data_IF_398022812769
#
_entry.id   IF_398022812769
#
_cell.length_a   1.000
_cell.length_b   1.000
_cell.length_c   1.000
_cell.angle_alpha   90.00
_cell.angle_beta   90.00
_cell.angle_gamma   90.00
#
_symmetry.space_group_name_H-M   'P 1'
#
loop_
_entity.id
_entity.type
_entity.pdbx_description
1 polymer ?
#
# COMPACT_ATOMS: atom_id res chain seq x y z
N UNK A 1 -36.94 4.31 -1.82
CA UNK A 1 -35.19 4.77 -0.83
C UNK A 1 -34.16 5.20 -1.73
N UNK A 2 -34.29 4.57 -2.96
CA UNK A 2 -33.07 4.55 -3.83
C UNK A 2 -33.74 5.35 -4.53
N UNK A 3 -34.59 5.67 -5.63
CA UNK A 3 -35.06 6.46 -6.21
C UNK A 3 -35.17 7.70 -5.99
N UNK A 4 -35.94 8.19 -4.95
CA UNK A 4 -35.75 9.77 -3.92
C UNK A 4 -34.34 10.17 -3.92
N UNK A 5 -33.02 9.31 -3.74
CA UNK A 5 -32.17 9.83 -3.74
C UNK A 5 -31.20 10.29 -4.58
N UNK A 6 -31.84 9.47 -5.68
CA UNK A 6 -31.38 9.88 -6.65
C UNK A 6 -32.17 11.16 -7.68
N UNK A 7 -33.28 11.27 -7.49
CA UNK A 7 -33.64 12.81 -8.02
C UNK A 7 -33.33 13.95 -6.92
N UNK A 8 -32.62 13.66 -5.51
CA UNK A 8 -31.90 14.33 -4.87
C UNK A 8 -30.84 15.06 -5.51
N UNK A 9 -30.22 13.57 -6.38
CA UNK A 9 -28.43 13.97 -6.62
C UNK A 9 -28.89 14.98 -7.79
N UNK A 10 -29.72 14.30 -9.15
CA UNK A 10 -30.36 15.35 -10.22
C UNK A 10 -30.71 16.90 -9.11
N UNK A 11 -31.38 16.89 -8.86
CA UNK A 11 -31.47 18.59 -7.97
C UNK A 11 -30.23 18.93 -7.62
N UNK A 12 -28.96 18.75 -6.99
CA UNK A 12 -28.19 19.14 -6.43
C UNK A 12 -27.07 19.49 -7.82
N UNK A 13 -27.14 18.84 -8.70
CA UNK A 13 -26.46 19.15 -9.78
C UNK A 13 -27.04 20.22 -10.78
N UNK A 14 -28.41 19.89 -10.71
CA UNK A 14 -28.84 21.42 -11.37
C UNK A 14 -28.53 22.53 -11.07
N UNK A 15 -28.55 22.87 -9.60
CA UNK A 15 -28.26 24.20 -8.62
C UNK A 15 -27.15 24.51 -8.79
N UNK A 16 -25.60 23.36 -9.05
CA UNK A 16 -24.33 23.10 -9.37
C UNK A 16 -24.04 24.16 -10.42
N UNK A 17 -24.87 23.52 -11.79
CA UNK A 17 -24.90 24.20 -13.07
C UNK A 17 -25.58 25.25 -13.36
N UNK A 18 -26.68 25.50 -12.97
CA UNK A 18 -27.50 26.60 -13.01
C UNK A 18 -26.70 27.86 -12.27
N UNK A 19 -26.29 27.35 -10.93
CA UNK A 19 -25.54 28.99 -10.24
C UNK A 19 -27.05 29.58 -9.38
N UNK A 20 -28.67 29.33 -9.77
CA UNK A 20 -29.89 29.87 -9.60
C UNK A 20 -29.73 29.85 -7.93
N UNK A 21 -29.80 31.07 -7.46
CA UNK A 21 -29.64 31.22 -5.70
C UNK A 21 -28.47 31.48 -5.40
N UNK A 22 -27.22 31.25 -6.13
CA UNK A 22 -26.04 31.54 -5.47
C UNK A 22 -25.57 32.31 -4.80
N UNK A 23 -25.39 32.92 -3.73
CA UNK A 23 -24.67 33.67 -2.83
C UNK A 23 -22.96 33.99 -3.08
N UNK A 24 -21.82 33.08 -3.77
CA UNK A 24 -20.86 33.13 -3.84
C UNK A 24 -20.80 32.72 -4.92
N UNK A 25 -19.22 33.95 -5.24
CA UNK A 25 -18.74 33.46 -7.15
C UNK A 25 -16.96 32.84 -6.98
N UNK A 26 -17.20 31.57 -7.35
CA UNK A 26 -15.47 30.67 -7.70
C UNK A 26 -15.15 31.31 -8.73
N UNK A 27 -13.58 31.50 -8.84
CA UNK A 27 -13.10 31.70 -9.96
C UNK A 27 -11.84 31.26 -9.88
N UNK A 28 -11.86 29.93 -11.25
CA UNK A 28 -10.73 29.49 -11.16
C UNK A 28 -10.22 29.56 -12.72
N UNK A 29 -9.07 30.29 -12.83
CA UNK A 29 -8.48 30.73 -14.12
C UNK A 29 -9.22 31.54 -15.23
N UNK A 30 -10.03 30.80 -16.43
CA UNK A 30 -10.88 31.25 -17.14
C UNK A 30 -12.13 30.59 -16.69
N UNK A 31 -12.77 30.14 -15.73
CA UNK A 31 -13.97 29.56 -15.52
C UNK A 31 -14.39 30.21 -14.36
N UNK A 32 -15.65 30.48 -14.19
CA UNK A 32 -16.11 31.38 -13.00
C UNK A 32 -17.80 30.28 -12.78
N UNK A 33 -17.47 30.21 -11.54
CA UNK A 33 -18.86 29.37 -11.02
C UNK A 33 -19.66 30.10 -9.82
N UNK A 34 -21.21 30.55 -10.04
CA UNK A 34 -21.81 31.25 -8.59
C UNK A 34 -22.07 29.97 -7.93
N UNK A 35 -21.89 29.62 -6.64
CA UNK A 35 -21.40 28.67 -6.04
C UNK A 35 -22.44 29.03 -5.36
N UNK A 36 -23.11 27.81 -3.95
CA UNK A 36 -23.67 28.53 -2.59
C UNK A 36 -23.10 28.29 -0.96
N UNK A 37 -22.93 29.06 -0.42
CA UNK A 37 -22.17 29.16 0.79
C UNK A 37 -22.33 27.88 1.61
N UNK A 38 -23.79 27.47 1.54
CA UNK A 38 -24.49 26.52 2.55
C UNK A 38 -23.98 25.20 2.05
N UNK A 39 -23.65 25.10 1.04
CA UNK A 39 -22.92 23.73 0.64
C UNK A 39 -21.22 23.34 0.46
N UNK A 40 -20.69 24.45 0.78
CA UNK A 40 -19.06 24.96 1.01
C UNK A 40 -19.26 24.89 2.64
N UNK A 41 -19.26 25.91 2.67
CA UNK A 41 -18.93 25.77 4.24
C UNK A 41 -19.16 24.79 5.45
N UNK A 42 -20.10 24.07 5.93
CA UNK A 42 -20.17 22.73 6.44
C UNK A 42 -19.15 22.07 6.04
N UNK A 43 -18.76 21.93 5.03
CA UNK A 43 -17.55 20.81 4.56
C UNK A 43 -15.93 21.24 4.41
N UNK A 44 -15.91 22.68 4.27
CA UNK A 44 -14.70 22.82 4.42
C UNK A 44 -14.30 24.32 5.27
N UNK A 45 -13.66 24.05 6.11
CA UNK A 45 -12.78 25.00 7.47
C UNK A 45 -12.31 26.15 6.59
N UNK A 46 -11.68 25.89 5.09
CA UNK A 46 -11.20 26.77 4.54
C UNK A 46 -11.76 27.55 3.94
N UNK A 47 -13.30 27.00 3.18
CA UNK A 47 -13.75 28.23 2.18
C UNK A 47 -14.78 28.92 3.56
N UNK A 48 -14.94 27.81 4.56
CA UNK A 48 -15.49 28.88 5.64
C UNK A 48 -15.11 29.86 6.06
N UNK A 49 -13.83 29.82 6.85
CA UNK A 49 -13.23 31.11 7.04
C UNK A 49 -12.40 32.29 5.78
N UNK A 50 -12.50 31.83 4.78
CA UNK A 50 -12.03 33.00 3.58
C UNK A 50 -13.43 34.11 3.60
N UNK A 51 -14.43 32.95 3.43
CA UNK A 51 -15.76 33.62 3.49
C UNK A 51 -16.37 34.64 5.06
N UNK A 52 -15.89 34.29 5.79
CA UNK A 52 -16.46 34.76 7.36
C UNK A 52 -15.48 35.56 8.10
N UNK A 53 -14.04 35.49 7.71
CA UNK A 53 -12.90 35.76 8.18
C UNK A 53 -13.11 37.49 7.74
N UNK A 54 -12.04 38.10 8.50
CA UNK A 54 -11.86 39.75 8.13
C UNK A 54 -11.21 39.60 7.01
N UNK A 55 -11.20 38.75 5.72
CA UNK A 55 -10.57 38.79 4.83
C UNK A 55 -11.20 39.39 3.72
N UNK A 56 -10.29 39.89 2.20
CA UNK A 56 -11.49 40.40 0.74
C UNK A 56 -12.73 39.59 0.62
N UNK A 57 -11.90 38.27 0.39
CA UNK A 57 -13.16 37.51 0.14
C UNK A 57 -14.51 37.61 0.98
N UNK A 58 -14.55 37.74 2.48
CA UNK A 58 -15.90 37.96 2.68
C UNK A 58 -16.25 38.88 2.77
N UNK A 59 -15.79 40.09 2.04
CA UNK A 59 -16.38 41.67 1.57
C UNK A 59 -16.97 41.58 0.57
N UNK A 60 -15.89 40.18 -0.49
CA UNK A 60 -16.65 40.61 -1.81
C UNK A 60 -17.03 39.58 -2.66
N UNK A 61 -17.02 38.25 -1.66
CA UNK A 61 -17.90 37.30 -1.90
C UNK A 61 -17.71 36.84 -3.01
N UNK A 62 -16.40 36.50 -3.52
CA UNK A 62 -15.40 36.04 -4.57
C UNK A 62 -13.71 35.19 -3.82
N UNK A 63 -14.36 34.28 -4.64
CA UNK A 63 -12.75 32.90 -4.28
C UNK A 63 -12.32 32.78 -5.12
N UNK A 64 -10.87 33.12 -5.33
CA UNK A 64 -10.30 33.28 -6.91
C UNK A 64 -9.10 31.79 -6.64
N UNK A 65 -8.96 30.76 -7.31
CA UNK A 65 -7.97 29.80 -6.74
C UNK A 65 -6.86 29.22 -8.76
N UNK A 66 -6.31 30.60 -8.43
CA UNK A 66 -5.57 30.51 -10.15
C UNK A 66 -4.37 29.40 -10.33
N UNK A 67 -4.14 29.30 -9.00
CA UNK A 67 -3.02 28.26 -9.43
C UNK A 67 -4.09 26.21 -9.58
N UNK A 68 -5.02 26.37 -9.42
CA UNK A 68 -5.84 25.38 -9.86
C UNK A 68 -6.27 24.66 -11.32
N UNK A 69 -6.77 23.49 -11.68
CA UNK A 69 -6.77 23.06 -12.67
C UNK A 69 -8.46 23.12 -12.89
N UNK A 70 -9.18 24.32 -13.75
CA UNK A 70 -10.59 24.18 -13.89
C UNK A 70 -11.80 22.93 -13.31
N UNK A 71 -10.98 22.08 -14.17
CA UNK A 71 -11.33 20.60 -14.26
C UNK A 71 -11.29 19.57 -13.00
N UNK A 72 -10.48 19.92 -12.05
CA UNK A 72 -10.30 19.47 -10.79
C UNK A 72 -10.96 20.05 -9.62
N UNK A 73 -11.29 21.72 -9.41
CA UNK A 73 -12.10 22.81 -8.80
C UNK A 73 -13.56 21.97 -9.49
N UNK A 74 -14.32 21.83 -10.32
CA UNK A 74 -15.54 21.59 -10.55
C UNK A 74 -16.03 19.95 -10.58
N UNK A 75 -14.53 19.10 -10.01
CA UNK A 75 -15.07 17.94 -9.49
C UNK A 75 -14.74 18.26 -7.57
N UNK A 76 -14.25 18.51 -7.47
CA UNK A 76 -14.19 19.08 -5.52
C UNK A 76 -15.78 19.94 -5.41
N UNK A 77 -16.20 21.05 -6.35
CA UNK A 77 -17.41 21.22 -6.54
C UNK A 77 -18.70 20.48 -6.02
N UNK A 78 -18.24 19.09 -7.45
CA UNK A 78 -19.59 17.78 -6.94
C UNK A 78 -19.40 17.44 -5.98
N UNK A 79 -17.65 17.06 -5.01
CA UNK A 79 -18.20 16.53 -4.01
C UNK A 79 -19.02 16.89 -3.09
N UNK A 80 -18.86 18.81 -2.87
CA UNK A 80 -19.42 19.50 -2.12
C UNK A 80 -20.93 19.47 -1.79
N UNK A 81 -21.12 19.33 -3.28
CA UNK A 81 -22.76 19.63 -3.44
C UNK A 81 -23.56 17.78 -3.29
N UNK A 82 -22.73 17.00 -3.89
CA UNK A 82 -23.20 15.51 -3.88
C UNK A 82 -23.05 14.33 -3.86
N UNK A 83 -21.58 14.48 -2.48
CA UNK A 83 -20.86 13.70 -2.23
C UNK A 83 -20.70 12.28 -3.10
N UNK A 84 -20.16 13.03 -4.22
CA UNK A 84 -19.52 12.09 -5.22
C UNK A 84 -18.62 13.06 -6.52
N UNK A 85 -18.03 12.68 -6.92
CA UNK A 85 -17.18 13.67 -8.18
C UNK A 85 -16.77 12.33 -9.50
N UNK A 86 -17.09 12.77 -10.39
CA UNK A 86 -16.75 12.23 -11.90
C UNK A 86 -15.44 11.95 -11.73
N UNK A 87 -15.32 10.62 -12.55
CA UNK A 87 -13.77 10.47 -12.89
C UNK A 87 -13.62 9.85 -14.71
N UNK A 88 -14.97 10.44 -15.40
CA UNK A 88 -14.86 10.17 -16.39
C UNK A 88 -13.51 10.92 -17.09
N UNK A 89 -12.76 10.45 -18.11
CA UNK A 89 -12.00 11.03 -18.82
C UNK A 89 -12.47 11.61 -20.22
N UNK A 90 -13.98 11.26 -20.34
CA UNK A 90 -14.50 12.43 -21.06
C UNK A 90 -14.87 13.57 -20.97
N UNK A 91 -15.09 13.81 -19.57
CA UNK A 91 -15.03 15.12 -18.66
C UNK A 91 -13.97 16.06 -18.98
N UNK A 92 -12.63 15.44 -19.03
CA UNK A 92 -11.42 16.31 -19.05
C UNK A 92 -11.68 17.33 -20.64
N UNK A 93 -12.01 16.43 -22.09
CA UNK A 93 -12.02 16.82 -22.51
C UNK A 93 -12.50 18.21 -22.94
N UNK A 94 -13.61 18.68 -22.37
CA UNK A 94 -14.79 19.80 -22.69
C UNK A 94 -14.30 20.76 -21.19
N UNK A 95 -13.00 20.57 -20.56
CA UNK A 95 -12.27 21.65 -19.61
C UNK A 95 -11.58 21.78 -20.26
N UNK A 96 -10.30 21.12 -20.58
CA UNK A 96 -9.07 22.03 -20.99
C UNK A 96 -8.87 22.65 -22.29
N UNK A 97 -7.88 23.61 -22.35
CA UNK A 97 -7.37 24.44 -23.19
C UNK A 97 -5.86 23.60 -23.66
N UNK A 98 -5.66 22.68 -24.03
CA UNK A 98 -4.69 22.25 -24.80
C UNK A 98 -3.72 21.11 -24.55
N UNK A 99 -3.30 21.28 -23.00
CA UNK A 99 -1.93 19.97 -22.05
C UNK A 99 -2.66 18.95 -21.95
N UNK A 100 -2.38 18.52 -22.74
CA UNK A 100 -3.34 16.89 -23.23
C UNK A 100 -2.35 15.56 -22.92
N UNK A 101 -2.20 15.76 -21.00
CA UNK A 101 -1.64 14.61 -20.22
C UNK A 101 -2.92 14.03 -20.32
N UNK A 102 -2.99 12.57 -20.40
CA UNK A 102 -4.21 11.68 -20.04
C UNK A 102 -4.01 11.50 -18.66
N UNK A 103 -5.24 12.57 -18.10
CA UNK A 103 -5.53 11.92 -16.25
C UNK A 103 -6.13 11.06 -16.00
N UNK A 104 -5.53 10.13 -15.92
CA UNK A 104 -6.00 8.77 -15.47
C UNK A 104 -6.70 8.91 -13.87
N UNK A 105 -7.68 7.66 -13.82
CA UNK A 105 -8.27 7.57 -12.63
C UNK A 105 -7.45 7.65 -11.39
N UNK A 106 -6.92 7.53 -11.46
CA UNK A 106 -5.21 7.05 -10.54
C UNK A 106 -5.08 9.00 -10.28
N UNK A 107 -4.73 9.47 -11.07
CA UNK A 107 -4.36 11.08 -10.91
C UNK A 107 -5.80 11.93 -10.50
N UNK A 108 -7.00 11.88 -11.07
CA UNK A 108 -7.99 12.25 -10.62
C UNK A 108 -8.11 11.93 -9.04
N UNK A 109 -8.36 10.68 -8.41
CA UNK A 109 -8.18 10.38 -7.39
C UNK A 109 -6.96 11.06 -6.46
N UNK A 110 -5.87 10.97 -6.59
CA UNK A 110 -4.57 11.66 -6.42
C UNK A 110 -4.56 13.45 -6.49
N UNK A 111 -5.24 14.03 -7.10
CA UNK A 111 -5.40 15.16 -7.31
C UNK A 111 -6.54 15.80 -6.69
N UNK A 112 -7.61 14.93 -6.43
CA UNK A 112 -8.87 15.20 -5.16
C UNK A 112 -8.55 15.08 -4.32
N UNK A 113 -7.44 13.66 -3.62
CA UNK A 113 -7.05 13.83 -2.27
C UNK A 113 -6.15 14.85 -1.79
N UNK A 114 -5.26 15.57 -2.78
CA UNK A 114 -4.66 16.75 -2.33
C UNK A 114 -5.60 17.90 -2.06
N UNK A 115 -6.21 17.93 -2.69
CA UNK A 115 -7.40 19.11 -2.48
C UNK A 115 -8.18 19.10 -1.42
N UNK A 116 -8.86 18.01 -1.21
CA UNK A 116 -9.41 17.60 0.08
C UNK A 116 -8.21 17.96 1.11
N UNK A 117 -7.08 18.28 0.97
CA UNK A 117 -6.05 18.53 2.45
C UNK A 117 -6.06 19.69 2.35
N UNK A 118 -5.70 20.62 0.57
CA UNK A 118 -5.43 21.72 1.10
C UNK A 118 -6.36 23.10 1.27
N UNK A 119 -7.82 22.08 0.85
CA UNK A 119 -8.92 23.13 1.11
C UNK A 119 -9.79 22.68 2.40
N UNK A 120 -9.51 21.53 3.72
CA UNK A 120 -9.90 21.09 4.54
C UNK A 120 -11.56 20.49 4.33
N UNK A 121 -11.48 19.38 3.17
CA UNK A 121 -12.46 19.09 3.00
C UNK A 121 -11.99 17.38 3.92
N UNK A 122 -12.31 16.89 4.78
CA UNK A 122 -11.94 15.50 5.31
C UNK A 122 -12.71 14.40 4.44
N UNK A 123 -14.18 14.68 3.85
CA UNK A 123 -15.23 13.69 3.63
C UNK A 123 -14.33 13.28 1.81
N UNK A 124 -14.17 14.54 1.63
CA UNK A 124 -12.97 14.30 0.33
C UNK A 124 -12.12 13.55 -0.30
N UNK A 125 -10.97 14.01 0.81
CA UNK A 125 -9.61 13.28 0.98
C UNK A 125 -9.88 11.87 1.47
N UNK A 126 -10.58 11.40 2.14
CA UNK A 126 -11.27 10.38 3.06
C UNK A 126 -12.03 9.82 1.81
N UNK A 127 -12.70 10.13 0.33
CA UNK A 127 -13.50 9.16 -0.75
C UNK A 127 -12.17 9.17 -1.51
N UNK A 128 -11.44 9.98 -1.96
CA UNK A 128 -10.52 10.17 -2.67
C UNK A 128 -9.66 8.85 -2.65
N UNK A 129 -8.79 8.89 -1.04
CA UNK A 129 -7.91 7.49 -0.20
C UNK A 129 -8.33 6.32 -0.67
N UNK A 130 -10.41 5.67 -0.45
CA UNK A 130 -10.93 4.76 -0.73
C UNK A 130 -11.17 4.44 -1.89
N UNK A 131 -11.37 5.80 -3.30
CA UNK A 131 -11.63 5.12 -4.58
C UNK A 131 -10.11 4.97 -4.99
N UNK A 132 -8.91 5.70 -4.56
CA UNK A 132 -7.47 5.47 -5.00
C UNK A 132 -7.13 4.04 -4.75
N UNK A 133 -7.80 3.65 -3.39
CA UNK A 133 -7.00 1.77 -2.82
C UNK A 133 -7.76 1.20 -3.89
N UNK A 134 -9.03 0.78 -4.43
CA UNK A 134 -9.82 0.54 -5.16
C UNK A 134 -9.40 0.46 -6.76
N UNK A 135 -9.10 1.61 -6.81
CA UNK A 135 -8.37 1.61 -8.53
C UNK A 135 -6.68 1.40 -8.63
N UNK A 136 -6.22 1.65 -7.80
CA UNK A 136 -4.57 1.11 -7.82
C UNK A 136 -4.14 -0.52 -7.95
N UNK A 137 -5.22 -1.21 -7.36
CA UNK A 137 -5.04 -2.67 -7.70
C UNK A 137 -5.22 -3.00 -9.03
N UNK A 138 -4.04 -3.31 -9.58
CA UNK A 138 -4.20 -3.36 -10.98
C UNK A 138 -3.58 -4.67 -11.41
N UNK A 139 -4.36 -5.78 -11.85
CA UNK A 139 -3.98 -6.57 -12.12
C UNK A 139 -2.72 -6.83 -13.14
N UNK A 140 -2.15 -7.01 -13.88
CA UNK A 140 -1.15 -7.05 -14.67
C UNK A 140 0.33 -6.16 -14.64
N UNK A 141 1.05 -6.89 -15.55
CA UNK A 141 2.26 -6.02 -15.95
C UNK A 141 2.18 -5.32 -17.25
N UNK A 142 1.55 -4.97 -17.44
CA UNK A 142 1.24 -4.17 -19.03
C UNK A 142 2.18 -2.50 -18.44
N UNK A 143 3.16 -2.28 -19.69
CA UNK A 143 3.94 -0.98 -19.26
C UNK A 143 3.21 0.16 -19.19
N UNK A 144 2.19 0.10 -19.99
CA UNK A 144 1.14 1.73 -19.49
C UNK A 144 1.06 1.73 -18.14
N UNK A 145 0.52 1.13 -17.75
CA UNK A 145 -0.09 0.91 -16.19
C UNK A 145 1.02 1.49 -15.19
N UNK A 146 1.95 0.62 -15.56
CA UNK A 146 3.09 0.85 -14.40
C UNK A 146 3.47 2.48 -14.80
N UNK A 147 4.04 3.36 -15.95
CA UNK A 147 4.58 4.86 -16.34
C UNK A 147 2.86 5.15 -15.66
N UNK A 148 1.83 5.05 -15.73
CA UNK A 148 0.67 5.71 -15.13
C UNK A 148 0.55 5.64 -13.29
N UNK A 149 1.72 4.67 -13.07
CA UNK A 149 1.35 4.05 -11.53
C UNK A 149 2.58 5.80 -11.26
N UNK A 150 3.82 5.37 -12.04
CA UNK A 150 4.79 6.43 -11.58
C UNK A 150 4.61 7.68 -11.85
N UNK A 151 3.82 7.97 -12.74
CA UNK A 151 3.52 9.52 -12.64
C UNK A 151 2.79 9.92 -11.57
N UNK A 152 1.65 9.25 -10.96
CA UNK A 152 0.94 9.33 -9.86
C UNK A 152 1.76 9.42 -8.48
N UNK A 153 3.25 8.34 -8.34
CA UNK A 153 3.72 8.68 -7.19
C UNK A 153 4.45 10.26 -7.55
N UNK A 154 4.45 10.77 -8.71
CA UNK A 154 5.65 12.16 -8.51
C UNK A 154 4.26 12.88 -8.40
N UNK A 155 3.00 12.76 -8.38
CA UNK A 155 2.16 13.75 -8.06
C UNK A 155 2.04 14.12 -6.85
N UNK A 156 1.58 12.84 -6.05
CA UNK A 156 1.38 12.28 -4.52
C UNK A 156 2.37 13.06 -3.72
N UNK A 157 3.60 12.84 -3.75
CA UNK A 157 5.13 13.08 -3.26
C UNK A 157 4.99 14.92 -3.32
N UNK A 158 4.43 15.65 -4.46
CA UNK A 158 4.64 16.52 -4.86
C UNK A 158 3.75 17.43 -3.96
N UNK A 159 2.60 16.81 -3.72
CA UNK A 159 1.25 17.65 -3.83
C UNK A 159 0.91 17.50 -2.25
N UNK A 160 1.56 16.45 -1.57
CA UNK A 160 1.50 16.30 -0.17
C UNK A 160 2.54 16.32 0.53
N UNK A 161 2.59 17.05 2.26
CA UNK A 161 3.46 16.75 3.00
C UNK A 161 4.15 15.60 3.07
N UNK A 162 5.48 15.56 3.68
CA UNK A 162 6.52 14.33 4.25
C UNK A 162 5.01 13.33 5.18
N UNK A 163 4.64 14.35 6.15
CA UNK A 163 3.84 13.59 7.33
C UNK A 163 2.84 13.08 6.85
N UNK A 164 2.63 12.96 5.28
CA UNK A 164 1.06 12.65 5.04
C UNK A 164 1.25 11.10 4.34
N UNK A 165 1.03 10.19 5.28
CA UNK A 165 0.98 8.67 5.02
C UNK A 165 -0.27 7.97 4.38
N UNK A 166 -0.69 8.52 3.78
CA UNK A 166 -2.33 8.22 3.83
C UNK A 166 -2.00 7.82 2.03
N UNK A 167 -2.02 8.23 0.83
CA UNK A 167 -1.46 7.68 -0.59
C UNK A 167 -0.25 7.54 -0.51
N UNK A 168 1.22 8.46 0.00
CA UNK A 168 1.80 7.52 0.24
C UNK A 168 2.47 6.13 0.01
N UNK A 169 1.60 6.02 1.47
CA UNK A 169 2.02 4.15 1.97
C UNK A 169 1.00 3.39 0.84
N UNK A 170 0.46 4.06 0.18
CA UNK A 170 -0.70 2.74 -0.62
C UNK A 170 0.17 2.75 -1.98
N UNK A 171 0.54 3.93 -2.89
CA UNK A 171 1.77 3.67 -3.84
C UNK A 171 2.81 2.65 -3.31
N UNK A 172 3.28 2.93 -2.59
CA UNK A 172 4.73 2.57 -2.28
C UNK A 172 4.51 0.69 -1.92
N UNK A 173 3.51 0.57 -0.97
CA UNK A 173 3.25 -0.80 -1.32
C UNK A 173 2.41 -1.48 -2.43
N UNK A 174 2.27 -0.96 -3.17
CA UNK A 174 1.72 -1.30 -5.00
C UNK A 174 2.70 -1.57 -5.71
N UNK A 175 3.67 -0.89 -5.47
CA UNK A 175 4.84 -0.56 -6.22
C UNK A 175 5.60 -1.94 -6.15
N UNK A 176 5.88 -1.92 -4.11
CA UNK A 176 6.48 -3.25 -4.15
C UNK A 176 6.29 -4.66 -4.29
N UNK A 177 4.47 -4.47 -4.57
CA UNK A 177 3.81 -5.77 -4.67
C UNK A 177 4.35 -6.40 -6.45
N UNK A 178 4.69 -5.13 -7.16
CA UNK A 178 4.97 -5.34 -8.59
C UNK A 178 6.44 -5.79 -8.68
N UNK A 179 7.02 -4.80 -8.19
CA UNK A 179 8.40 -5.21 -7.63
C UNK A 179 8.82 -6.94 -7.96
N UNK A 180 8.08 -7.43 -6.56
CA UNK A 180 8.30 -8.79 -6.03
C UNK A 180 7.98 -9.72 -7.39
N UNK A 181 7.26 -9.39 -8.74
CA UNK A 181 6.39 -10.25 -9.63
C UNK A 181 7.16 -9.60 -11.00
N UNK A 182 8.16 -8.77 -10.76
CA UNK A 182 8.55 -8.00 -11.66
C UNK A 182 9.73 -8.32 -13.09
N UNK A 183 8.83 -8.09 -14.75
CA UNK A 183 9.71 -8.35 -15.65
C UNK A 183 10.89 -7.20 -15.53
N UNK A 184 11.65 -7.49 -16.59
CA UNK A 184 13.16 -6.49 -16.77
C UNK A 184 12.83 -5.00 -16.53
N UNK A 185 11.58 -5.07 -17.61
CA UNK A 185 11.07 -3.07 -17.81
C UNK A 185 10.67 -2.46 -16.41
N UNK A 186 10.17 -3.11 -16.23
CA UNK A 186 9.47 -2.85 -14.39
C UNK A 186 10.89 -1.98 -13.89
N UNK A 187 11.78 -3.03 -13.74
CA UNK A 187 13.07 -2.71 -12.72
C UNK A 187 13.69 -0.96 -12.95
N UNK A 188 13.63 -1.21 -14.87
CA UNK A 188 14.05 0.23 -15.17
C UNK A 188 13.18 1.55 -14.93
N UNK A 189 12.01 1.49 -14.98
CA UNK A 189 11.09 1.82 -14.83
C UNK A 189 11.11 2.21 -12.91
N UNK A 190 11.32 1.31 -12.05
CA UNK A 190 10.93 1.81 -10.88
C UNK A 190 12.29 2.33 -10.52
N UNK A 191 13.58 2.24 -11.31
CA UNK A 191 14.80 3.10 -10.75
C UNK A 191 14.24 4.45 -11.39
N UNK A 192 13.64 4.98 -12.52
CA UNK A 192 13.04 6.09 -12.61
C UNK A 192 12.59 6.89 -11.20
N UNK A 193 11.55 6.13 -10.50
CA UNK A 193 10.86 6.50 -9.85
C UNK A 193 12.05 6.89 -8.41
N UNK A 194 12.96 5.99 -8.16
CA UNK A 194 13.78 6.30 -6.92
C UNK A 194 14.44 7.57 -6.69
N UNK A 195 14.20 8.08 -8.57
CA UNK A 195 14.75 9.48 -8.23
C UNK A 195 13.76 10.40 -7.71
N UNK A 196 12.69 10.10 -7.09
CA UNK A 196 11.95 10.99 -5.77
C UNK A 196 12.57 10.67 -4.28
N UNK A 197 13.21 11.22 -3.77
CA UNK A 197 13.96 10.97 -2.92
C UNK A 197 13.07 10.29 -1.20
N UNK A 198 11.82 11.10 -1.22
CA UNK A 198 11.23 10.95 -0.29
C UNK A 198 10.28 9.45 -0.24
N UNK A 199 10.09 8.83 -1.34
CA UNK A 199 9.97 8.05 -2.39
C UNK A 199 10.19 6.58 -1.90
N UNK A 200 11.86 6.94 -2.52
CA UNK A 200 12.72 5.69 -2.63
C UNK A 200 13.33 4.99 -0.82
N UNK A 201 13.12 6.63 0.41
CA UNK A 201 13.65 6.72 1.42
C UNK A 201 11.82 5.50 1.85
N UNK A 202 11.17 5.67 1.60
CA UNK A 202 9.58 5.01 2.07
C UNK A 202 9.73 3.74 1.92
N UNK A 203 10.21 3.25 0.13
CA UNK A 203 9.74 1.77 -0.16
C UNK A 203 11.45 1.21 0.69
N UNK A 204 12.74 2.14 1.17
CA UNK A 204 13.79 1.14 1.56
C UNK A 204 13.07 0.69 3.05
N UNK A 205 12.53 1.31 3.68
CA UNK A 205 11.93 1.40 4.94
C UNK A 205 10.56 0.18 5.01
N UNK A 206 9.85 0.00 4.10
CA UNK A 206 8.92 -0.77 4.21
C UNK A 206 9.60 -2.34 3.22
N UNK A 207 10.23 -2.24 2.47
CA UNK A 207 11.31 -3.28 2.84
C UNK A 207 11.96 -3.83 3.81
N UNK A 208 12.27 -3.33 4.32
CA UNK A 208 13.43 -3.03 5.84
C UNK A 208 12.34 -4.10 6.68
N UNK A 209 11.05 -3.08 7.14
CA UNK A 209 9.96 -3.42 8.14
C UNK A 209 9.46 -5.15 7.44
N UNK A 210 9.25 -5.43 6.16
CA UNK A 210 8.69 -6.61 5.91
C UNK A 210 9.63 -7.85 5.63
N UNK A 211 10.70 -7.70 5.50
CA UNK A 211 12.12 -8.58 5.77
C UNK A 211 12.43 -8.83 6.91
N UNK A 212 12.43 -7.96 8.31
CA UNK A 212 11.96 -7.95 9.60
C UNK A 212 11.18 -8.97 10.32
N UNK A 213 9.48 -9.07 9.35
CA UNK A 213 8.26 -9.90 9.19
C UNK A 213 8.35 -11.48 9.00
N UNK A 214 8.89 -11.46 8.12
CA UNK A 214 9.31 -12.87 7.32
C UNK A 214 10.34 -13.43 7.90
N UNK A 215 11.63 -12.67 8.59
CA UNK A 215 12.70 -13.43 9.26
C UNK A 215 11.92 -13.83 10.60
N UNK A 216 11.25 -13.25 11.16
CA UNK A 216 10.74 -13.45 12.38
C UNK A 216 9.56 -14.96 12.06
N UNK A 217 8.62 -15.08 10.90
CA UNK A 217 8.24 -16.30 10.70
C UNK A 217 8.36 -16.93 10.42
N UNK A 218 9.69 -17.31 9.71
CA UNK A 218 10.51 -18.12 9.74
C UNK A 218 11.65 -18.94 10.66
N UNK A 219 11.84 -17.97 11.78
CA UNK A 219 11.98 -18.04 13.29
C UNK A 219 11.24 -19.29 13.92
N UNK A 220 9.72 -18.56 13.90
CA UNK A 220 8.72 -19.05 14.83
C UNK A 220 8.58 -20.65 13.92
N UNK A 221 8.60 -20.89 12.37
CA UNK A 221 8.37 -22.15 12.16
C UNK A 221 8.97 -23.05 12.12
N UNK A 222 11.13 -22.62 12.47
CA UNK A 222 11.78 -23.45 12.86
C UNK A 222 11.79 -23.94 14.18
N UNK A 223 11.58 -22.98 15.28
CA UNK A 223 11.23 -23.66 16.06
C UNK A 223 9.93 -24.50 16.68
N UNK A 224 9.01 -24.07 16.01
CA UNK A 224 7.80 -24.96 16.04
C UNK A 224 8.22 -26.68 15.20
N UNK A 225 9.17 -26.67 13.97
CA UNK A 225 9.63 -27.99 13.28
C UNK A 225 10.63 -28.70 14.29
N UNK A 226 11.99 -27.43 15.36
CA UNK A 226 12.43 -28.23 16.09
C UNK A 226 11.62 -28.77 17.40
N UNK A 227 10.30 -28.45 17.72
CA UNK A 227 9.50 -28.51 19.05
C UNK A 227 9.60 -29.94 18.63
N UNK A 228 8.66 -30.17 17.46
CA UNK A 228 7.70 -31.49 17.33
C UNK A 228 8.92 -32.84 16.89
N UNK A 229 10.19 -32.47 16.33
CA UNK A 229 11.71 -32.72 16.37
C UNK A 229 11.87 -33.72 17.63
N UNK A 230 12.14 -32.82 18.93
CA UNK A 230 12.64 -33.09 20.32
C UNK A 230 10.54 -33.83 20.39
N UNK A 231 9.90 -33.47 20.40
CA UNK A 231 8.74 -34.50 21.44
C UNK A 231 8.33 -35.19 21.04
N UNK A 232 8.35 -35.70 19.75
CA UNK A 232 7.93 -36.84 18.62
C UNK A 232 8.99 -37.39 17.80
N UNK A 233 10.13 -37.12 17.14
CA UNK A 233 10.45 -37.88 16.04
C UNK A 233 11.68 -38.48 17.07
N UNK A 234 12.36 -37.62 18.08
CA UNK A 234 13.67 -38.02 18.93
C UNK A 234 13.40 -39.21 19.60
N UNK A 235 12.12 -39.16 20.39
CA UNK A 235 12.12 -40.46 21.42
C UNK A 235 11.55 -41.64 20.87
N UNK A 236 10.71 -41.50 19.71
CA UNK A 236 10.59 -42.68 18.78
C UNK A 236 11.86 -43.27 18.24
N UNK A 237 12.77 -42.51 17.70
CA UNK A 237 14.44 -42.61 16.95
C UNK A 237 15.45 -43.47 18.41
N UNK A 238 15.29 -42.50 19.26
CA UNK A 238 15.76 -43.77 20.36
C UNK A 238 15.39 -44.33 20.92
N UNK A 239 13.81 -44.89 20.88
CA UNK A 239 13.58 -46.14 21.29
C UNK A 239 13.86 -47.12 20.23
N UNK A 240 13.66 -46.74 19.09
CA UNK A 240 13.79 -47.42 17.80
C UNK A 240 15.50 -48.05 17.71
N UNK A 241 16.35 -47.27 18.07
CA UNK A 241 17.87 -47.87 18.31
C UNK A 241 18.16 -48.39 19.85
N UNK A 242 17.32 -48.27 20.85
CA UNK A 242 17.33 -48.96 21.92
C UNK A 242 17.02 -50.82 21.56
N UNK A 243 16.17 -50.94 21.06
CA UNK A 243 15.64 -52.17 20.23
C UNK A 243 16.31 -53.08 19.54
N UNK A 244 17.53 -52.32 19.19
CA UNK A 244 18.29 -52.72 18.00
C UNK A 244 19.51 -53.21 19.33
N UNK A 245 19.51 -54.54 18.71
CA UNK A 245 20.40 -55.87 19.75
C UNK A 245 21.61 -55.39 19.40
N UNK A 246 22.68 -55.15 21.06
CA UNK A 246 23.72 -54.62 21.06
C UNK A 246 24.81 -55.31 19.91
N UNK A 247 25.37 -54.57 18.99
CA UNK A 247 25.98 -55.00 17.84
C UNK A 247 26.85 -56.09 17.87
N UNK A 248 27.27 -56.32 19.35
CA UNK A 248 28.35 -57.88 19.72
C UNK A 248 27.25 -59.00 19.67
N UNK A 249 26.09 -59.02 19.55
CA UNK A 249 25.11 -60.23 19.76
C UNK A 249 24.64 -60.99 18.40
N UNK A 250 24.81 -59.47 17.29
CA UNK A 250 23.95 -60.09 15.99
C UNK A 250 25.20 -60.40 15.65
N UNK A 251 26.59 -60.45 15.95
CA UNK A 251 27.98 -60.65 15.36
C UNK A 251 28.02 -62.25 15.38
N UNK A 252 27.32 -62.94 16.62
CA UNK A 252 27.91 -64.16 17.14
C UNK A 252 26.81 -65.24 16.34
N UNK A 253 25.50 -64.77 15.55
CA UNK A 253 24.63 -65.45 15.36
C UNK A 253 24.47 -65.23 13.27
N UNK A 254 25.14 -64.59 12.72
CA UNK A 254 25.24 -64.72 11.26
C UNK A 254 25.72 -64.19 10.09
N UNK A 255 27.00 -65.08 10.06
CA UNK A 255 27.67 -64.63 8.83
C UNK A 255 27.10 -64.84 7.76
N UNK A 256 26.92 -64.31 6.45
CA UNK A 256 26.36 -64.56 5.03
C UNK A 256 24.84 -64.44 5.58
N UNK A 257 24.36 -62.78 5.31
CA UNK A 257 22.75 -62.78 4.60
C UNK A 257 22.45 -61.13 4.91
N UNK A 258 23.14 -60.28 5.13
CA UNK A 258 22.89 -58.75 5.37
C UNK A 258 23.47 -58.08 5.50
N UNK A 259 24.80 -57.74 4.61
CA UNK A 259 25.25 -56.23 4.30
C UNK A 259 24.91 -55.41 4.22
N UNK A 260 23.26 -55.09 3.05
CA UNK A 260 22.50 -54.78 2.69
C UNK A 260 21.49 -53.86 3.94
N UNK A 261 21.01 -54.77 5.11
CA UNK A 261 20.09 -54.30 5.74
C UNK A 261 21.04 -53.37 7.01
N UNK A 262 22.29 -53.65 7.53
CA UNK A 262 23.30 -52.87 8.10
C UNK A 262 23.93 -51.66 7.27
N UNK A 263 24.10 -51.92 6.11
CA UNK A 263 24.10 -50.85 5.63
C UNK A 263 23.01 -49.88 5.44
N UNK A 264 22.02 -49.79 5.41
CA UNK A 264 20.98 -49.47 5.16
C UNK A 264 20.71 -48.38 6.32
N UNK A 265 20.64 -49.16 7.46
CA UNK A 265 20.90 -48.78 8.95
C UNK A 265 21.82 -48.11 9.17
N UNK A 266 23.31 -47.83 8.99
CA UNK A 266 24.10 -47.19 8.66
C UNK A 266 23.91 -46.07 7.89
N UNK A 267 23.31 -46.03 7.20
CA UNK A 267 23.13 -45.00 6.01
C UNK A 267 21.92 -44.14 6.78
N UNK A 268 21.07 -44.71 7.10
CA UNK A 268 19.41 -43.86 8.08
C UNK A 268 20.14 -42.95 9.12
N UNK A 269 21.15 -43.64 10.19
CA UNK A 269 21.66 -43.15 11.29
C UNK A 269 22.87 -42.28 10.91
N UNK A 270 23.17 -42.54 9.98
CA UNK A 270 24.29 -41.11 9.05
C UNK A 270 23.46 -39.36 8.57
N UNK A 271 22.19 -40.32 7.64
CA UNK A 271 21.69 -39.38 7.07
C UNK A 271 20.68 -38.46 8.64
N UNK A 272 20.21 -39.22 9.56
CA UNK A 272 19.72 -38.69 10.79
C UNK A 272 20.60 -37.84 11.98
N UNK A 273 21.82 -38.38 12.24
CA UNK A 273 22.78 -37.29 12.64
C UNK A 273 22.76 -36.13 11.57
N UNK A 274 23.18 -35.93 10.29
CA UNK A 274 23.42 -34.83 9.36
C UNK A 274 22.36 -34.16 9.22
N UNK A 275 21.01 -34.79 9.44
CA UNK A 275 19.82 -33.74 9.27
C UNK A 275 20.07 -32.89 11.04
N UNK A 276 20.40 -33.68 12.26
CA UNK A 276 20.36 -32.99 13.48
C UNK A 276 21.49 -31.77 13.59
N UNK A 277 22.62 -32.03 12.69
CA UNK A 277 23.80 -31.10 12.30
C UNK A 277 22.94 -29.78 11.40
N UNK A 278 22.98 -29.98 10.73
CA UNK A 278 22.06 -28.89 10.12
C UNK A 278 20.87 -27.93 10.19
N UNK A 279 20.10 -29.21 11.06
CA UNK A 279 18.52 -27.71 12.38
C UNK A 279 20.15 -26.95 13.15
N UNK A 280 21.17 -27.38 13.73
CA UNK A 280 21.81 -26.67 15.05
C UNK A 280 22.87 -25.78 13.81
N UNK A 281 23.51 -25.96 12.96
CA UNK A 281 24.09 -25.16 11.88
C UNK A 281 22.77 -23.83 11.92
N UNK A 282 21.43 -24.35 10.99
CA UNK A 282 20.42 -23.31 10.84
C UNK A 282 20.42 -22.61 11.98
N UNK A 283 20.39 -22.81 13.27
CA UNK A 283 20.24 -22.11 14.83
C UNK A 283 20.86 -21.30 14.54
N UNK A 284 22.57 -21.65 14.45
CA UNK A 284 23.12 -20.41 14.79
C UNK A 284 23.42 -19.73 14.27
N UNK A 285 22.81 -19.75 12.24
CA UNK A 285 23.24 -18.75 11.78
C UNK A 285 21.64 -17.72 11.71
N UNK A 286 20.50 -18.39 12.56
CA UNK A 286 19.46 -17.76 13.01
C UNK A 286 19.78 -16.50 14.15
N UNK A 287 20.68 -17.26 15.20
CA UNK A 287 21.16 -16.07 15.95
C UNK A 287 21.94 -15.12 15.84
N UNK A 288 23.13 -16.00 15.16
CA UNK A 288 24.10 -14.94 15.03
C UNK A 288 23.19 -13.58 13.50
N UNK A 289 22.05 -13.90 12.95
CA UNK A 289 21.77 -12.93 11.71
C UNK A 289 20.16 -11.97 13.35
N UNK A 290 19.88 -12.33 13.92
CA UNK A 290 19.16 -11.98 15.16
C UNK A 290 19.82 -11.14 15.85
N UNK A 291 21.65 -10.63 16.09
CA UNK A 291 22.30 -10.34 16.73
C UNK A 291 22.96 -9.06 15.66
N UNK A 292 22.98 -9.45 14.24
CA UNK A 292 22.91 -8.54 13.09
C UNK A 292 22.24 -7.62 13.27
N UNK A 293 21.24 -7.63 12.91
CA UNK A 293 19.95 -7.03 12.76
C UNK A 293 19.17 -6.11 14.12
N UNK A 294 20.06 -6.26 15.36
CA UNK A 294 19.56 -5.56 16.62
C UNK A 294 18.47 -6.14 16.84
N UNK A 295 17.95 -7.00 16.95
CA UNK A 295 16.38 -7.80 17.26
C UNK A 295 16.34 -7.57 18.51
N UNK A 296 17.68 -7.82 19.16
CA UNK A 296 17.64 -8.59 20.43
C UNK A 296 17.18 -7.39 21.29
N UNK A 297 17.14 -6.45 21.32
CA UNK A 297 16.95 -5.13 21.77
C UNK A 297 15.05 -4.67 21.88
N UNK A 298 14.26 -4.99 21.03
CA UNK A 298 12.98 -5.03 20.49
C UNK A 298 12.04 -6.08 21.43
N UNK A 299 12.89 -7.31 22.21
CA UNK A 299 12.44 -8.15 22.87
C UNK A 299 12.27 -7.76 24.36
N UNK A 300 13.07 -7.51 24.62
CA UNK A 300 13.10 -6.62 26.34
C UNK A 300 12.43 -5.55 26.35
N UNK A 301 11.62 -4.93 25.51
CA UNK A 301 11.28 -3.68 25.24
C UNK A 301 9.94 -3.67 25.61
N UNK A 302 9.47 -5.19 25.76
CA UNK A 302 7.99 -5.19 25.72
C UNK A 302 7.52 -5.95 26.99
#
# INVERSE_FOLDING_TARGET
MAESAQDMQIALKSILDTGEGADLTLICRNKIWKVHSNYLWPRSSCFRAACKGGFNEGETQRIELPEEEPSMVYRMLQHLYMQDYTVSLFHDAFWSSNDFWAVTRLHVHAHMYSLGDKYDIPSLKKEARQRFSKDVIIPGDKKSETLTLLSVVNLIYTSTPDSDRGLRNLVVRQIYQRYAIASKHFVDDFETALQVPHFARDSIVLHRKRSIINYADLADLAENVYRIWLSHIRPLLVAMIAVLPPVATIWNNVVAGFTSIVMIACVLFLFLLCLTLVFQQIEILLNYQRKALGLDLLVRGA
#
